data_IF_442049835778
#
_entry.id   IF_442049835778
#
_cell.length_a   1.000
_cell.length_b   1.000
_cell.length_c   1.000
_cell.angle_alpha   90.00
_cell.angle_beta   90.00
_cell.angle_gamma   90.00
#
_symmetry.space_group_name_H-M   'P 1'
#
loop_
_entity.id
_entity.type
_entity.pdbx_description
1 polymer ?
#
# COMPACT_ATOMS: atom_id res chain seq x y z
N UNK A 1 9.90 11.54 -21.22
CA UNK A 1 9.15 12.33 -20.08
C UNK A 1 8.61 11.07 -19.38
N UNK A 2 8.86 11.54 -17.90
CA UNK A 2 8.30 10.78 -17.04
C UNK A 2 6.99 10.66 -16.26
N UNK A 3 6.15 9.91 -16.88
CA UNK A 3 4.70 9.97 -16.58
C UNK A 3 3.67 9.98 -15.34
N UNK A 4 3.71 10.76 -14.61
CA UNK A 4 2.90 10.90 -13.29
C UNK A 4 1.56 10.74 -13.04
N UNK A 5 0.85 9.47 -12.50
CA UNK A 5 -0.38 9.53 -12.36
C UNK A 5 -0.61 9.23 -11.00
N UNK A 6 -1.65 10.35 -9.81
CA UNK A 6 -2.03 10.56 -8.86
C UNK A 6 -0.64 10.61 -7.80
N UNK A 7 0.17 11.91 -8.50
CA UNK A 7 1.00 11.98 -7.32
C UNK A 7 2.66 11.33 -7.66
N UNK A 8 2.64 9.74 -8.04
CA UNK A 8 3.33 8.83 -8.37
C UNK A 8 3.76 8.99 -9.78
N UNK A 9 5.49 9.01 -9.84
CA UNK A 9 5.73 8.97 -11.28
C UNK A 9 6.19 7.49 -11.69
N UNK A 10 5.76 6.38 -12.69
CA UNK A 10 5.90 5.77 -12.51
C UNK A 10 6.64 5.30 -13.44
N UNK A 11 7.72 3.45 -13.47
CA UNK A 11 8.59 3.62 -13.67
C UNK A 11 8.66 3.69 -15.13
N UNK A 12 9.27 3.73 -15.84
CA UNK A 12 9.03 4.16 -17.56
C UNK A 12 9.59 2.64 -18.30
N UNK A 13 10.65 1.90 -17.55
CA UNK A 13 11.43 0.28 -18.17
C UNK A 13 10.12 -0.62 -17.84
N UNK A 14 9.21 -0.56 -17.04
CA UNK A 14 7.94 -1.67 -17.01
C UNK A 14 6.91 -1.87 -17.91
N UNK A 15 6.53 -2.95 -17.54
CA UNK A 15 5.22 -2.84 -18.48
C UNK A 15 4.13 -2.17 -17.48
N UNK A 16 3.07 -1.81 -18.19
CA UNK A 16 2.22 -1.10 -18.12
C UNK A 16 1.34 -1.73 -16.85
N UNK A 17 0.93 -3.06 -17.28
CA UNK A 17 0.50 -4.24 -15.87
C UNK A 17 1.26 -3.98 -14.91
N UNK A 18 2.83 -4.04 -14.39
CA UNK A 18 3.67 -3.86 -13.46
C UNK A 18 3.50 -2.09 -12.48
N UNK A 19 3.83 -1.52 -13.93
CA UNK A 19 4.01 0.36 -13.91
C UNK A 19 2.91 0.62 -12.53
N UNK A 20 1.68 0.17 -12.94
CA UNK A 20 0.51 0.55 -12.47
C UNK A 20 0.24 -0.15 -10.55
N UNK A 21 0.91 -1.26 -10.31
CA UNK A 21 0.72 -1.48 -8.93
C UNK A 21 2.25 -0.67 -8.02
N UNK A 22 2.70 0.34 -8.68
CA UNK A 22 3.31 1.01 -7.51
C UNK A 22 2.41 2.36 -7.46
N UNK A 23 1.48 2.32 -7.74
CA UNK A 23 0.43 3.53 -7.10
C UNK A 23 -0.36 2.51 -5.81
N UNK A 24 -0.43 3.34 -4.88
CA UNK A 24 -0.88 2.96 -3.84
C UNK A 24 -2.38 2.37 -3.59
N UNK A 25 -2.93 1.06 -3.51
CA UNK A 25 -4.05 0.92 -3.82
C UNK A 25 -4.53 -0.07 -5.37
N UNK A 26 -3.69 0.26 -5.82
CA UNK A 26 -4.04 -0.79 -7.38
C UNK A 26 -3.00 -2.02 -7.17
N UNK A 27 -3.39 -2.97 -6.98
CA UNK A 27 -2.86 -4.23 -7.42
C UNK A 27 -2.69 -4.83 -9.01
N UNK A 28 -2.34 -5.96 -9.42
CA UNK A 28 -2.30 -6.11 -10.86
C UNK A 28 -3.69 -6.60 -11.25
N UNK A 29 -4.46 -7.12 -10.36
CA UNK A 29 -5.73 -6.98 -11.01
C UNK A 29 -7.04 -6.02 -11.51
N UNK A 30 -6.67 -5.08 -10.41
CA UNK A 30 -6.75 -3.98 -10.72
C UNK A 30 -6.15 -2.74 -12.42
N UNK A 31 -5.26 -3.26 -11.97
CA UNK A 31 -4.12 -2.65 -12.88
C UNK A 31 -4.64 -3.26 -14.35
N UNK A 32 -5.04 -4.60 -14.56
CA UNK A 32 -5.65 -4.86 -15.82
C UNK A 32 -6.50 -4.88 -16.35
N UNK A 33 -8.15 -4.52 -15.24
CA UNK A 33 -9.21 -3.76 -15.68
C UNK A 33 -8.64 -2.16 -16.00
N UNK A 34 -8.06 -1.69 -15.48
CA UNK A 34 -7.45 -0.05 -15.89
C UNK A 34 -6.94 0.29 -17.12
N UNK A 35 -5.97 -1.26 -17.75
CA UNK A 35 -5.80 -1.28 -19.31
C UNK A 35 -6.54 -1.24 -19.88
N UNK A 36 -7.54 -2.53 -20.06
CA UNK A 36 -8.26 -3.03 -20.59
C UNK A 36 -9.41 -1.51 -21.18
N UNK A 37 -9.92 -1.01 -20.17
CA UNK A 37 -10.81 0.18 -20.30
C UNK A 37 -10.01 1.27 -20.87
N UNK A 38 -8.95 1.30 -20.63
CA UNK A 38 -7.48 2.68 -21.26
C UNK A 38 -7.85 1.85 -23.01
N UNK A 39 -8.01 0.34 -23.37
CA UNK A 39 -7.98 0.30 -24.76
C UNK A 39 -6.02 0.20 -24.68
N UNK A 40 -5.41 -0.07 -23.38
CA UNK A 40 -3.92 -0.24 -23.65
C UNK A 40 -3.65 -2.02 -23.46
N UNK A 41 -2.23 -2.24 -24.15
CA UNK A 41 -1.58 -3.14 -24.01
C UNK A 41 -1.03 -3.54 -22.90
N UNK A 42 -1.39 -4.67 -21.90
CA UNK A 42 -0.62 -5.11 -20.36
C UNK A 42 0.68 -4.97 -20.58
N UNK A 43 1.10 -5.50 -21.97
CA UNK A 43 2.74 -5.50 -21.90
C UNK A 43 3.37 -4.22 -22.69
N UNK A 44 3.06 -3.43 -23.08
CA UNK A 44 3.33 -2.12 -23.75
C UNK A 44 3.89 -1.88 -22.41
N UNK A 45 5.15 -1.18 -22.37
CA UNK A 45 6.13 -0.26 -21.18
C UNK A 45 5.54 1.16 -21.24
N UNK A 46 5.71 2.02 -19.93
CA UNK A 46 5.20 3.06 -19.58
C UNK A 46 5.78 4.27 -20.76
N UNK A 47 7.18 3.80 -20.80
CA UNK A 47 7.48 4.85 -21.79
C UNK A 47 7.03 4.70 -23.31
N UNK A 48 6.51 3.98 -23.69
CA UNK A 48 5.63 3.67 -24.90
C UNK A 48 4.50 4.38 -25.60
N UNK A 49 3.90 4.72 -23.58
CA UNK A 49 2.69 5.51 -24.01
C UNK A 49 2.54 6.22 -24.48
N UNK A 50 1.27 6.81 -25.35
CA UNK A 50 0.65 7.83 -25.26
C UNK A 50 0.24 9.17 -24.79
N UNK A 51 0.40 9.91 -24.87
CA UNK A 51 -0.35 11.48 -24.08
C UNK A 51 -1.78 10.96 -23.98
N UNK A 52 -2.28 10.63 -24.26
CA UNK A 52 -3.60 10.44 -24.49
C UNK A 52 -4.04 9.36 -23.79
N UNK A 53 -3.27 8.00 -24.03
CA UNK A 53 -3.54 6.99 -23.21
C UNK A 53 -3.18 7.32 -21.90
N UNK A 54 -2.35 7.95 -21.10
CA UNK A 54 -2.01 8.14 -20.09
C UNK A 54 -2.77 9.23 -19.82
N UNK A 55 -4.23 9.70 -20.14
CA UNK A 55 -4.80 10.71 -19.70
C UNK A 55 -5.94 9.87 -19.37
N UNK A 56 -6.46 8.99 -20.50
CA UNK A 56 -7.62 8.25 -20.09
C UNK A 56 -7.09 7.38 -18.43
N UNK A 57 -6.18 6.60 -18.81
CA UNK A 57 -5.91 5.79 -17.29
C UNK A 57 -5.79 7.15 -15.89
N UNK A 58 -5.26 8.15 -16.32
CA UNK A 58 -5.57 8.96 -15.25
C UNK A 58 -7.48 9.22 -14.95
N UNK A 59 -7.60 9.33 -15.92
CA UNK A 59 -9.32 10.05 -16.11
C UNK A 59 -10.00 8.66 -15.22
N UNK A 60 -9.68 7.45 -15.45
CA UNK A 60 -10.42 5.94 -15.21
C UNK A 60 -9.93 5.77 -13.40
N UNK A 61 -8.76 5.65 -13.57
CA UNK A 61 -8.18 5.72 -12.27
C UNK A 61 -9.05 6.91 -11.12
N UNK A 62 -9.13 7.92 -11.47
CA UNK A 62 -9.76 9.60 -10.65
C UNK A 62 -11.21 9.11 -10.45
N UNK A 63 -11.97 8.24 -11.66
CA UNK A 63 -13.12 7.71 -11.17
C UNK A 63 -14.06 7.19 -10.37
N UNK A 64 -13.12 5.77 -10.72
CA UNK A 64 -13.47 4.63 -10.30
C UNK A 64 -12.98 3.89 -8.98
N UNK A 65 -11.39 4.59 -8.65
CA UNK A 65 -10.59 4.15 -7.59
C UNK A 65 -10.34 5.19 -6.54
N UNK A 66 -10.21 4.79 -5.28
CA UNK A 66 -9.47 5.51 -4.43
C UNK A 66 -8.30 5.30 -4.02
N UNK A 67 -7.28 5.56 -4.17
CA UNK A 67 -5.85 5.66 -4.23
C UNK A 67 -4.73 6.22 -3.57
N UNK A 68 -3.89 5.58 -3.27
CA UNK A 68 -2.65 6.97 -2.66
C UNK A 68 -3.20 8.11 -1.49
N UNK A 69 -3.49 8.89 -1.58
CA UNK A 69 -3.67 9.93 -0.19
C UNK A 69 -4.86 9.80 0.42
N UNK A 70 -6.29 9.26 -0.36
CA UNK A 70 -7.09 9.14 0.05
C UNK A 70 -7.62 7.70 0.60
N UNK A 71 -7.04 6.79 0.02
CA UNK A 71 -6.91 5.84 0.15
C UNK A 71 -6.36 5.49 1.78
N UNK A 72 -5.17 6.17 1.89
CA UNK A 72 -3.97 5.86 3.33
C UNK A 72 -5.19 6.96 4.46
N UNK A 73 -5.80 7.67 3.88
CA UNK A 73 -6.92 8.56 5.10
C UNK A 73 -7.67 7.52 5.35
N UNK A 74 -8.49 6.94 4.20
CA UNK A 74 -9.69 6.07 5.06
C UNK A 74 -9.13 4.55 5.73
N UNK A 75 -7.90 4.34 5.59
CA UNK A 75 -7.31 2.98 6.13
C UNK A 75 -7.11 3.78 7.77
N UNK A 76 -6.79 4.94 7.84
CA UNK A 76 -6.52 5.03 9.28
C UNK A 76 -7.43 5.73 9.93
N UNK A 77 -8.82 6.35 9.37
CA UNK A 77 -9.64 6.94 9.99
C UNK A 77 -10.51 5.25 9.85
N UNK A 78 -10.40 4.36 9.77
CA UNK A 78 -11.08 2.80 10.37
C UNK A 78 -9.98 2.64 11.13
N UNK A 79 -9.02 2.47 10.89
CA UNK A 79 -8.31 1.99 12.52
C UNK A 79 -8.51 2.83 13.21
N UNK A 80 -9.06 4.34 13.05
CA UNK A 80 -9.03 4.96 14.66
C UNK A 80 -10.29 4.77 14.86
N UNK A 81 -11.06 4.54 14.00
CA UNK A 81 -12.52 4.19 14.72
C UNK A 81 -12.51 2.88 15.69
N UNK A 82 -11.98 1.46 15.31
CA UNK A 82 -11.79 0.97 16.26
C UNK A 82 -11.33 1.12 17.46
N UNK A 83 -10.12 2.08 17.28
CA UNK A 83 -9.23 1.90 18.94
C UNK A 83 -10.40 3.18 19.46
N UNK A 84 -11.47 4.13 18.48
CA UNK A 84 -12.37 4.77 19.56
C UNK A 84 -13.62 3.83 20.43
N UNK A 85 -13.93 2.93 19.18
CA UNK A 85 -14.91 1.82 19.88
C UNK A 85 -14.17 1.10 21.38
N UNK A 86 -13.11 0.74 20.85
CA UNK A 86 -12.20 0.03 22.08
C UNK A 86 -12.42 -1.45 22.26
N UNK A 87 -12.91 -2.02 21.00
CA UNK A 87 -12.82 -3.50 20.07
C UNK A 87 -11.20 -4.09 20.76
N UNK A 88 -11.57 -4.96 20.38
CA UNK A 88 -9.97 -6.19 20.82
C UNK A 88 -9.40 -5.34 19.59
N UNK A 89 -10.12 -5.73 18.42
CA UNK A 89 -8.89 -5.42 17.15
C UNK A 89 -8.09 -3.55 17.72
N UNK A 90 -9.24 -2.71 17.76
CA UNK A 90 -8.76 -1.65 18.12
C UNK A 90 -7.58 -1.62 19.45
N UNK A 91 -7.84 -2.32 20.23
CA UNK A 91 -6.99 -2.37 21.58
C UNK A 91 -5.53 -3.16 20.84
N UNK A 92 -5.38 -3.76 20.05
CA UNK A 92 -4.13 -4.83 19.19
C UNK A 92 -3.87 -3.64 17.87
N UNK A 93 -4.52 -2.56 17.34
CA UNK A 93 -3.56 -1.37 16.90
C UNK A 93 -3.24 -0.81 17.53
N UNK A 94 -3.45 -0.23 18.76
CA UNK A 94 -3.20 0.64 19.67
C UNK A 94 -1.59 -0.06 19.89
N UNK A 95 -1.67 -1.15 21.10
CA UNK A 95 -0.58 -2.06 21.20
C UNK A 95 0.53 -2.20 20.28
N UNK A 96 -0.02 -1.99 18.93
CA UNK A 96 1.15 -2.12 17.81
C UNK A 96 1.24 -4.31 17.84
N UNK A 97 0.02 -4.58 17.95
CA UNK A 97 0.58 -6.12 18.60
C UNK A 97 -0.73 -6.93 16.85
N UNK A 98 -0.19 -8.41 16.87
CA UNK A 98 -0.88 -8.70 15.60
C UNK A 98 -2.36 -8.65 15.98
N UNK A 99 -3.77 -8.59 14.74
CA UNK A 99 -4.99 -8.24 14.86
C UNK A 99 -6.04 -9.35 15.04
N UNK A 100 -5.04 -10.34 13.89
CA UNK A 100 -5.92 -11.36 13.40
C UNK A 100 -5.65 -12.86 14.77
N UNK A 101 -5.56 -12.76 15.94
CA UNK A 101 -5.39 -13.85 16.69
C UNK A 101 -4.08 -14.61 16.58
N UNK A 102 -3.34 -14.32 15.70
CA UNK A 102 -1.79 -14.74 15.77
C UNK A 102 -1.08 -14.78 16.82
N UNK A 103 -0.27 -15.92 17.18
CA UNK A 103 0.76 -15.81 18.80
C UNK A 103 1.89 -14.51 18.63
N UNK A 104 1.90 -14.05 19.94
CA UNK A 104 2.37 -13.08 20.11
C UNK A 104 4.15 -13.89 20.80
N UNK A 105 3.96 -14.87 21.20
CA UNK A 105 4.93 -15.23 22.51
C UNK A 105 6.21 -15.23 21.57
N UNK A 106 6.69 -16.28 20.28
CA UNK A 106 7.81 -16.19 19.25
C UNK A 106 7.73 -14.77 18.61
N UNK A 107 7.38 -15.00 17.34
CA UNK A 107 7.18 -14.12 16.18
C UNK A 107 6.41 -12.95 16.08
N UNK A 108 5.81 -12.58 15.08
CA UNK A 108 5.18 -11.19 14.96
C UNK A 108 6.20 -10.18 14.48
N UNK A 109 7.14 -10.20 14.46
CA UNK A 109 8.20 -9.24 14.26
C UNK A 109 7.75 -7.97 13.27
N UNK A 110 6.91 -8.28 12.24
CA UNK A 110 6.27 -7.62 11.09
C UNK A 110 5.42 -6.19 12.15
N UNK A 111 4.62 -6.75 13.13
CA UNK A 111 3.76 -5.60 13.55
C UNK A 111 4.82 -5.14 15.39
N UNK A 112 5.73 -5.72 15.59
CA UNK A 112 6.57 -5.60 16.57
C UNK A 112 7.57 -4.75 16.66
N UNK A 113 8.01 -5.02 15.09
CA UNK A 113 9.49 -4.39 15.00
C UNK A 113 10.45 -5.40 15.01
N UNK A 114 11.48 -5.01 15.16
CA UNK A 114 12.76 -5.86 15.85
C UNK A 114 13.23 -5.63 17.02
N UNK A 115 13.72 -6.97 17.34
CA UNK A 115 14.05 -7.14 18.49
C UNK A 115 14.84 -6.05 18.95
N UNK A 116 14.70 -5.75 20.11
CA UNK A 116 14.92 -4.79 21.17
C UNK A 116 15.31 -5.29 22.21
N UNK A 117 16.88 -5.04 22.56
CA UNK A 117 17.52 -6.00 23.55
C UNK A 117 17.05 -4.45 24.95
N UNK A 118 16.98 -5.25 26.10
CA UNK A 118 17.30 -4.24 27.37
C UNK A 118 18.00 -4.22 27.78
N UNK A 119 18.59 -3.36 28.31
CA UNK A 119 20.30 -2.94 28.24
C UNK A 119 20.13 -2.90 29.85
N UNK A 120 19.19 -3.59 30.44
CA UNK A 120 19.33 -3.74 31.84
C UNK A 120 19.95 -5.57 32.18
N UNK A 121 20.18 -6.26 31.76
CA UNK A 121 20.55 -7.22 32.03
C UNK A 121 21.74 -7.51 32.77
N UNK A 122 21.61 -7.69 34.35
CA UNK A 122 22.10 -7.55 35.26
C UNK A 122 23.88 -7.39 34.79
N UNK A 123 24.56 -6.20 35.10
CA UNK A 123 25.94 -6.26 35.42
C UNK A 123 26.50 -7.54 35.89
N UNK A 124 27.40 -8.78 34.78
CA UNK A 124 28.24 -9.91 35.79
C UNK A 124 28.97 -9.15 37.27
N UNK A 125 28.08 -9.67 37.83
CA UNK A 125 29.03 -9.05 39.53
C UNK A 125 30.19 -9.94 39.10
N UNK A 126 31.11 -9.21 39.22
CA UNK A 126 32.95 -10.13 39.78
C UNK A 126 32.53 -10.90 41.07
#
# INVERSE_FOLDING_TARGET
MAIRIVGVDLPQNKRGEIALTYIYGIGRSSSAKILDKAGVSHDLKVSEWTDDQAAKIREIIGAEFKVEGDLRSEIQLNIKRLMDIGCYRGVRHRNGLPVRGQSTKNNARTRKGKKKTVANKKKATK
#
